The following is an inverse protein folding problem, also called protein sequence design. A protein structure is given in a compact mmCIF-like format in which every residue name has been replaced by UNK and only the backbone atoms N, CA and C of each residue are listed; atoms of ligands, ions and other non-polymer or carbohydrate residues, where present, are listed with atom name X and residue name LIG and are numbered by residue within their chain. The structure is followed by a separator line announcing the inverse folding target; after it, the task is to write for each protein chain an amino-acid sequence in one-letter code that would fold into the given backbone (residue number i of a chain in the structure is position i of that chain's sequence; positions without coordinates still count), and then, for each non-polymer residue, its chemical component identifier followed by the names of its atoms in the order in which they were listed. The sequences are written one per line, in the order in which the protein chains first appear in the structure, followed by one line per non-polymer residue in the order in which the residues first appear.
data_IF_202947223931
#
_entry.id   IF_202947223931
#
_cell.length_a   1.000
_cell.length_b   1.000
_cell.length_c   1.000
_cell.angle_alpha   90.00
_cell.angle_beta   90.00
_cell.angle_gamma   90.00
#
_symmetry.space_group_name_H-M   'P 1'
#
loop_
_entity.id
_entity.type
_entity.pdbx_description
1 polymer ?
#
# COMPACT_ATOMS: atom_id res chain seq x y z
N UNK A 1 24.57 9.76 22.08
CA UNK A 1 25.58 9.23 21.03
C UNK A 1 25.48 9.10 19.91
N UNK A 2 26.71 9.93 19.25
CA UNK A 2 26.00 9.89 17.34
C UNK A 2 25.80 8.81 16.82
N UNK A 3 24.94 8.61 15.98
CA UNK A 3 24.82 7.62 15.15
C UNK A 3 25.86 7.36 14.26
N UNK A 4 26.03 5.63 14.03
CA UNK A 4 27.16 5.64 13.25
C UNK A 4 26.81 5.57 11.94
N UNK A 5 27.65 6.10 11.03
CA UNK A 5 27.67 6.21 9.08
C UNK A 5 28.58 5.01 8.68
N UNK A 6 27.81 5.44 7.27
CA UNK A 6 28.62 4.34 6.32
C UNK A 6 29.68 4.71 6.11
N UNK A 7 30.27 5.74 6.95
CA UNK A 7 31.71 6.64 7.03
C UNK A 7 32.56 6.11 8.12
N UNK A 8 32.22 5.65 9.33
CA UNK A 8 32.43 4.42 10.47
C UNK A 8 32.66 3.09 9.75
N UNK A 9 31.72 3.08 9.85
CA UNK A 9 31.88 1.47 8.78
C UNK A 9 33.29 1.08 7.69
N UNK A 10 33.09 1.86 6.96
CA UNK A 10 34.62 2.12 5.36
C UNK A 10 35.32 2.66 5.97
N UNK A 11 35.78 3.12 7.51
CA UNK A 11 36.97 3.10 8.25
C UNK A 11 37.58 2.83 8.98
N UNK A 12 36.60 1.22 9.80
CA UNK A 12 36.69 0.19 10.24
C UNK A 12 37.60 -0.88 9.37
N UNK A 13 36.51 -0.93 8.30
CA UNK A 13 37.22 -2.08 6.78
C UNK A 13 38.65 -1.84 6.30
N UNK A 14 38.67 -0.26 6.03
CA UNK A 14 39.68 0.25 5.27
C UNK A 14 38.82 0.37 3.90
N UNK A 15 37.91 0.56 3.12
CA UNK A 15 37.46 0.52 2.18
C UNK A 15 36.69 2.07 1.81
N UNK A 16 36.44 2.19 0.50
CA UNK A 16 35.57 3.88 0.49
C UNK A 16 33.66 3.34 1.29
N UNK A 17 33.16 4.66 1.45
CA UNK A 17 31.97 4.77 1.96
C UNK A 17 31.09 4.00 0.64
N UNK A 18 31.38 4.19 -0.58
CA UNK A 18 30.35 3.46 -1.73
C UNK A 18 30.60 2.19 -1.67
N UNK A 19 31.80 1.68 -1.38
CA UNK A 19 31.91 0.07 -1.15
C UNK A 19 30.82 -0.82 -0.21
N UNK A 20 31.41 0.40 0.59
CA UNK A 20 29.95 -0.18 1.89
C UNK A 20 28.51 -0.24 1.47
N UNK A 21 28.32 1.03 1.16
CA UNK A 21 26.77 1.15 0.53
C UNK A 21 26.31 0.36 -0.61
N UNK A 22 27.33 -0.21 -1.28
CA UNK A 22 27.04 -1.65 -2.49
C UNK A 22 26.94 -2.89 -1.85
N UNK A 23 27.43 -2.29 -1.01
CA UNK A 23 27.30 -4.21 -0.36
C UNK A 23 26.01 -4.08 0.61
N UNK A 24 25.73 -3.02 1.89
CA UNK A 24 24.38 -2.52 2.06
C UNK A 24 23.09 -2.58 1.35
N UNK A 25 23.46 -2.14 0.12
CA UNK A 25 21.85 -2.08 -1.28
C UNK A 25 22.27 -3.63 -2.60
N UNK A 26 23.13 -4.14 -1.66
CA UNK A 26 22.95 -5.39 -3.12
C UNK A 26 23.62 -4.79 -4.15
N UNK A 27 24.79 -3.96 -4.54
CA UNK A 27 24.67 -3.39 -5.90
C UNK A 27 26.24 -3.28 -6.23
N UNK A 28 26.54 -3.46 -6.95
CA UNK A 28 27.79 -3.31 -7.78
C UNK A 28 28.46 -4.65 -7.78
N UNK A 29 30.01 -5.16 -8.01
CA UNK A 29 30.74 -5.89 -7.96
C UNK A 29 31.89 -5.90 -6.20
N UNK A 30 31.19 -6.65 -5.29
CA UNK A 30 32.19 -6.28 -4.01
C UNK A 30 32.87 -8.38 -4.03
N UNK A 31 34.13 -8.66 -3.76
CA UNK A 31 34.52 -9.84 -3.41
C UNK A 31 33.91 -10.45 -2.15
N UNK A 32 33.13 -11.93 -1.96
CA UNK A 32 32.76 -12.21 -1.07
C UNK A 32 33.58 -12.43 0.39
N UNK A 33 35.05 -12.58 0.59
CA UNK A 33 35.76 -12.16 1.34
C UNK A 33 35.45 -10.86 1.87
N UNK A 34 35.46 -9.56 1.19
CA UNK A 34 35.51 -7.84 1.43
C UNK A 34 34.05 -7.77 1.85
N UNK A 35 33.11 -8.37 1.06
CA UNK A 35 31.54 -8.40 1.48
C UNK A 35 31.27 -9.12 3.05
N UNK A 36 31.50 -9.88 3.25
CA UNK A 36 31.94 -10.37 4.71
C UNK A 36 32.48 -9.99 5.92
N UNK A 37 33.85 -9.04 5.48
CA UNK A 37 34.21 -8.36 6.55
C UNK A 37 33.75 -6.91 6.70
N UNK A 38 32.69 -6.62 5.76
CA UNK A 38 31.96 -5.67 5.28
C UNK A 38 30.68 -5.82 6.35
N UNK A 39 30.01 -6.90 6.08
CA UNK A 39 28.96 -7.09 7.14
C UNK A 39 29.42 -7.61 8.30
N UNK A 40 30.53 -8.22 8.67
CA UNK A 40 30.77 -8.46 10.06
C UNK A 40 31.04 -6.75 10.61
N UNK A 41 31.71 -5.56 10.23
CA UNK A 41 31.93 -4.58 10.69
C UNK A 41 30.66 -3.73 11.01
N UNK A 42 29.36 -4.18 9.86
CA UNK A 42 28.10 -3.58 10.55
C UNK A 42 27.43 -3.79 11.67
N UNK A 43 27.61 -5.37 11.69
CA UNK A 43 27.25 -5.98 13.12
C UNK A 43 27.93 -5.69 13.97
N UNK A 44 28.75 -5.19 13.84
CA UNK A 44 30.07 -4.91 15.55
C UNK A 44 29.51 -3.52 15.80
N UNK A 45 29.15 -2.68 14.68
CA UNK A 45 28.98 -1.14 15.10
C UNK A 45 27.77 -1.00 15.20
N UNK A 46 26.64 -1.96 15.41
CA UNK A 46 25.29 -1.80 15.55
C UNK A 46 24.99 -0.63 14.17
N UNK A 47 25.46 -0.88 13.02
CA UNK A 47 25.18 -0.04 12.08
C UNK A 47 23.53 0.13 11.56
N UNK A 48 22.96 0.89 11.30
CA UNK A 48 21.29 1.04 10.68
C UNK A 48 21.85 1.96 9.62
N UNK A 49 20.90 1.51 8.52
CA UNK A 49 21.03 2.06 7.25
C UNK A 49 19.69 3.54 7.41
N UNK A 50 20.79 4.56 7.04
CA UNK A 50 19.15 6.23 7.65
C UNK A 50 18.93 5.96 5.83
N UNK A 51 17.65 5.71 6.30
CA UNK A 51 16.53 5.54 5.40
C UNK A 51 16.56 7.16 4.36
N UNK A 52 16.69 8.18 5.83
CA UNK A 52 16.52 9.20 5.21
C UNK A 52 17.71 9.87 4.17
N UNK A 53 19.22 9.35 4.45
CA UNK A 53 19.88 9.69 3.80
C UNK A 53 20.22 9.03 2.39
N UNK A 54 19.62 7.22 2.77
CA UNK A 54 19.53 6.67 1.68
C UNK A 54 17.73 7.42 0.09
N UNK A 55 17.64 8.22 0.54
CA UNK A 55 16.53 9.00 -0.17
C UNK A 55 17.20 10.23 -1.22
N UNK A 56 18.21 10.92 0.05
CA UNK A 56 18.67 11.98 -0.68
C UNK A 56 19.43 11.52 -1.57
N UNK A 57 20.34 10.17 -1.82
CA UNK A 57 21.12 9.45 -2.61
C UNK A 57 20.17 9.17 -3.60
N UNK A 58 19.41 8.44 -3.86
CA UNK A 58 18.33 7.67 -4.73
C UNK A 58 16.90 7.70 -5.10
N UNK A 59 16.91 9.18 -4.58
CA UNK A 59 15.09 9.02 -4.75
C UNK A 59 13.91 8.60 -4.28
N UNK A 60 14.47 7.19 -3.57
CA UNK A 60 13.09 6.27 -3.14
C UNK A 60 13.90 5.67 -1.74
N UNK A 61 12.80 6.29 -0.75
CA UNK A 61 12.62 5.63 0.75
C UNK A 61 12.88 4.14 1.06
N UNK A 62 12.28 3.55 0.15
CA UNK A 62 12.07 2.08 0.28
C UNK A 62 10.78 2.03 0.77
N UNK A 63 10.17 2.67 1.25
CA UNK A 63 8.57 2.70 2.13
C UNK A 63 7.54 3.01 1.47
N UNK A 64 6.37 2.15 1.82
CA UNK A 64 5.54 2.13 1.28
C UNK A 64 4.36 2.24 2.10
N UNK A 65 3.04 3.04 2.40
CA UNK A 65 2.16 3.03 3.20
C UNK A 65 0.39 2.82 2.54
N UNK A 66 0.26 1.50 3.13
CA UNK A 66 -0.80 1.05 3.19
C UNK A 66 -2.00 1.49 4.18
N UNK A 67 -3.34 2.13 3.83
CA UNK A 67 -4.08 2.33 4.92
C UNK A 67 -5.78 1.47 4.22
N UNK A 68 -5.78 0.78 5.39
CA UNK A 68 -7.79 0.54 5.48
C UNK A 68 -8.20 1.24 6.27
N UNK A 69 -9.82 0.48 6.58
CA UNK A 69 -10.64 1.20 7.45
C UNK A 69 -11.01 0.78 8.59
N UNK A 70 -10.45 -0.87 8.69
CA UNK A 70 -10.58 -1.50 9.90
C UNK A 70 -10.11 -2.76 9.28
N UNK A 71 -8.42 -3.49 10.23
CA UNK A 71 -7.74 -4.78 9.87
C UNK A 71 -8.03 -5.80 10.44
N UNK A 72 -9.87 -5.86 11.02
CA UNK A 72 -9.71 -6.61 12.11
C UNK A 72 -11.25 -7.16 11.42
N UNK A 73 -11.68 -6.60 9.81
CA UNK A 73 -12.28 -7.21 8.93
C UNK A 73 -11.04 -8.10 7.75
N UNK A 74 -11.70 -9.57 7.76
CA UNK A 74 -11.12 -10.07 7.05
C UNK A 74 -10.07 -10.22 5.62
N UNK A 75 -11.35 -9.14 5.26
CA UNK A 75 -10.80 -9.10 3.67
C UNK A 75 -9.52 -7.93 3.21
N UNK A 76 -9.84 -7.10 4.79
CA UNK A 76 -8.84 -6.03 4.62
C UNK A 76 -6.80 -6.56 5.22
N UNK A 77 -7.61 -7.61 6.23
CA UNK A 77 -6.56 -8.46 7.11
C UNK A 77 -5.69 -8.71 5.38
N UNK A 78 -6.82 -10.09 5.04
CA UNK A 78 -5.93 -10.87 4.06
C UNK A 78 -5.01 -9.90 2.62
N UNK A 79 -6.02 -8.86 2.21
CA UNK A 79 -5.28 -7.58 1.28
C UNK A 79 -3.67 -6.78 2.16
N UNK A 80 -3.84 -6.91 2.92
CA UNK A 80 -2.41 -6.15 3.51
C UNK A 80 -1.77 -7.05 3.74
N UNK A 81 -2.02 -8.39 4.34
CA UNK A 81 -0.92 -9.67 4.02
C UNK A 81 -0.11 -9.70 2.58
N UNK A 82 -1.06 -9.91 1.57
CA UNK A 82 -0.48 -10.09 0.59
C UNK A 82 0.11 -8.65 -0.24
N UNK A 83 -0.51 -7.59 0.54
CA UNK A 83 0.63 -6.42 -0.28
C UNK A 83 1.95 -6.27 0.40
N UNK A 84 1.92 -6.62 1.87
CA UNK A 84 2.88 -6.76 2.52
C UNK A 84 4.12 -7.69 1.98
N UNK A 85 3.66 -9.09 1.62
CA UNK A 85 4.32 -10.07 0.66
C UNK A 85 4.75 -9.82 -0.34
N UNK A 86 4.15 -9.01 -1.59
CA UNK A 86 4.33 -8.54 -2.75
C UNK A 86 5.61 -6.99 -2.56
N UNK A 87 5.34 -6.18 -1.71
CA UNK A 87 6.31 -5.06 -1.53
C UNK A 87 7.61 -6.01 -0.79
N UNK A 88 7.87 -7.00 0.07
CA UNK A 88 8.90 -7.51 0.27
C UNK A 88 9.85 -8.25 -0.61
N UNK A 89 9.15 -8.87 -1.93
CA UNK A 89 9.70 -9.17 -3.01
C UNK A 89 10.50 -8.23 -4.15
N UNK A 90 9.85 -6.83 -3.23
CA UNK A 90 10.76 -5.83 -4.66
C UNK A 90 11.48 -5.14 -3.28
N UNK A 91 11.92 -5.62 -2.25
CA UNK A 91 12.77 -5.20 -0.82
C UNK A 91 12.15 -3.77 -0.46
N UNK A 92 11.37 -3.74 -0.46
CA UNK A 92 9.97 -2.24 0.15
C UNK A 92 9.38 -2.62 1.59
N UNK A 93 9.39 -1.85 2.39
CA UNK A 93 8.49 -2.20 3.86
C UNK A 93 7.18 -1.27 3.70
N UNK A 94 6.51 -1.81 4.53
CA UNK A 94 4.80 -1.06 4.42
C UNK A 94 4.75 -0.64 5.73
N UNK A 95 4.22 0.51 5.68
CA UNK A 95 3.39 1.07 6.94
C UNK A 95 2.18 0.91 7.18
N UNK A 96 1.72 0.18 7.49
CA UNK A 96 -0.01 0.02 8.17
C UNK A 96 -0.66 0.73 8.70
N UNK A 97 -1.97 1.63 8.49
CA UNK A 97 -2.45 2.52 9.39
C UNK A 97 -3.76 2.19 9.33
N UNK A 98 -4.85 2.36 10.18
CA UNK A 98 -6.26 2.04 10.46
C UNK A 98 -6.66 3.61 9.96
N UNK A 99 -8.13 3.39 9.42
CA UNK A 99 -8.53 4.83 9.36
C UNK A 99 -9.87 4.90 10.21
N UNK A 100 -10.27 3.78 10.88
CA UNK A 100 -11.99 3.32 10.64
C UNK A 100 -12.61 4.10 10.17
N UNK A 101 -12.73 4.25 8.74
CA UNK A 101 -13.28 5.48 8.04
C UNK A 101 -13.73 6.06 8.14
N UNK A 102 -12.86 7.15 9.21
CA UNK A 102 -13.12 8.53 9.32
C UNK A 102 -12.29 9.12 8.90
N UNK A 103 -13.03 10.35 8.17
CA UNK A 103 -12.59 11.31 6.92
C UNK A 103 -11.69 12.10 7.15
N UNK A 104 -10.89 12.70 8.52
CA UNK A 104 -9.93 13.01 8.89
C UNK A 104 -9.07 12.68 8.60
N UNK A 105 -9.04 10.78 9.42
CA UNK A 105 -7.66 10.54 9.19
C UNK A 105 -7.45 9.67 7.85
N UNK A 106 -8.60 9.34 7.58
CA UNK A 106 -8.31 9.27 5.57
C UNK A 106 -7.92 10.30 4.59
N UNK A 107 -7.83 11.65 5.22
CA UNK A 107 -7.25 13.32 4.44
C UNK A 107 -6.05 13.03 5.25
N UNK A 108 -5.64 12.93 6.62
CA UNK A 108 -3.97 13.04 7.37
C UNK A 108 -2.90 11.86 6.42
N UNK A 109 -3.52 10.74 6.16
CA UNK A 109 -3.29 9.61 5.64
C UNK A 109 -2.56 10.30 4.13
N UNK A 110 -3.74 10.46 3.32
CA UNK A 110 -3.67 11.16 1.77
C UNK A 110 -2.41 11.93 2.04
N UNK A 111 -2.45 13.19 2.86
CA UNK A 111 -1.38 13.78 2.79
C UNK A 111 0.10 13.36 3.41
N UNK A 112 0.01 12.39 4.21
CA UNK A 112 1.15 11.67 4.23
C UNK A 112 1.61 12.30 5.66
N UNK A 113 0.33 13.26 6.57
CA UNK A 113 0.78 13.73 7.81
C UNK A 113 1.49 12.79 8.66
N UNK A 114 2.57 13.58 9.17
CA UNK A 114 3.23 12.90 10.11
C UNK A 114 3.98 11.55 10.22
N UNK A 115 4.27 11.04 8.38
CA UNK A 115 4.82 10.45 8.29
C UNK A 115 6.30 10.16 7.69
N UNK A 116 7.37 9.18 7.60
CA UNK A 116 8.64 9.41 6.97
C UNK A 116 8.19 9.67 5.66
N UNK A 117 9.43 10.10 4.27
CA UNK A 117 9.26 10.38 2.76
C UNK A 117 8.80 8.98 2.56
N UNK A 118 7.63 8.73 1.17
CA UNK A 118 7.27 7.71 1.04
C UNK A 118 7.35 7.29 -0.54
N UNK A 119 7.60 6.52 -0.99
CA UNK A 119 7.57 6.24 -3.06
C UNK A 119 6.07 6.17 -2.99
N UNK A 120 5.47 5.48 -2.00
CA UNK A 120 3.90 5.16 -2.50
C UNK A 120 3.00 5.27 -1.49
N UNK A 121 1.39 5.38 -1.22
CA UNK A 121 0.68 5.28 -0.96
C UNK A 121 -0.57 4.53 -1.27
N UNK A 122 -1.11 3.56 -0.67
CA UNK A 122 -2.37 3.07 -1.15
C UNK A 122 -3.48 3.46 0.29
N UNK A 123 -4.21 3.63 -0.11
CA UNK A 123 -5.90 4.05 0.23
C UNK A 123 -6.85 3.34 0.26
N UNK A 124 -7.34 2.76 1.14
CA UNK A 124 -8.85 2.36 0.98
C UNK A 124 -9.56 3.23 1.63
N UNK A 125 -10.82 4.09 1.05
CA UNK A 125 -11.20 5.04 1.51
C UNK A 125 -12.56 4.16 1.83
N UNK A 126 -13.28 5.12 2.84
CA UNK A 126 -14.85 4.85 3.00
C UNK A 126 -15.58 6.65 3.11
N UNK A 127 -14.90 7.24 3.29
CA UNK A 127 -15.33 8.97 4.07
C UNK A 127 -14.86 10.07 2.98
N UNK A 128 -13.88 10.29 2.25
CA UNK A 128 -13.16 10.68 1.94
C UNK A 128 -14.04 11.19 0.55
N UNK A 129 -14.15 12.50 0.01
CA UNK A 129 -14.71 13.05 -1.15
C UNK A 129 -13.79 13.26 -2.37
N UNK A 130 -13.96 13.25 -3.74
CA UNK A 130 -13.44 13.62 -4.73
C UNK A 130 -12.60 15.01 -4.74
N UNK A 131 -13.74 15.98 -3.82
CA UNK A 131 -12.82 17.40 -3.70
C UNK A 131 -11.59 17.52 -2.52
N UNK A 132 -11.58 16.47 -1.89
CA UNK A 132 -10.98 16.02 -0.67
C UNK A 132 -9.20 15.85 -1.86
N UNK A 133 -9.46 14.92 -2.19
CA UNK A 133 -8.31 14.43 -3.28
C UNK A 133 -8.00 15.57 -4.54
N UNK A 134 -9.06 16.55 -4.65
CA UNK A 134 -8.02 17.29 -5.70
C UNK A 134 -8.03 18.61 -4.84
N UNK A 135 -7.76 18.49 -3.48
CA UNK A 135 -7.21 19.96 -3.13
C UNK A 135 -6.03 18.95 -2.17
N UNK A 136 -5.57 17.55 -2.47
CA UNK A 136 -4.90 16.79 -1.87
C UNK A 136 -3.17 17.76 -2.30
N UNK A 137 -2.29 17.92 -1.26
CA UNK A 137 -0.79 19.01 -1.57
C UNK A 137 -0.09 17.97 -1.80
N UNK A 138 0.11 17.19 -0.91
CA UNK A 138 1.21 15.62 -0.94
C UNK A 138 1.12 15.06 -2.67
N UNK A 139 2.37 15.53 -3.02
CA UNK A 139 2.84 15.21 -4.07
C UNK A 139 3.38 13.09 -4.22
N UNK A 140 3.13 12.53 -3.14
CA UNK A 140 3.41 11.30 -3.09
C UNK A 140 2.65 10.38 -3.74
N UNK A 141 2.84 9.80 -4.84
CA UNK A 141 2.11 8.86 -5.44
C UNK A 141 1.27 8.08 -4.46
N UNK A 142 -0.02 8.13 -5.30
CA UNK A 142 -1.02 7.30 -4.37
C UNK A 142 -2.09 6.28 -5.66
N UNK A 143 -2.39 5.37 -4.88
CA UNK A 143 -3.18 4.77 -5.52
C UNK A 143 -4.19 4.14 -4.53
N UNK A 144 -5.97 4.31 -4.88
CA UNK A 144 -6.76 4.41 -4.06
C UNK A 144 -7.87 3.17 -4.42
N UNK A 145 -7.87 1.99 -3.81
CA UNK A 145 -8.58 1.07 -4.09
C UNK A 145 -9.80 0.72 -3.32
N UNK A 146 -10.83 -0.66 -3.76
CA UNK A 146 -11.77 -0.93 -3.37
C UNK A 146 -13.01 -0.06 -3.71
N UNK A 147 -14.57 0.20 -4.38
CA UNK A 147 -15.35 0.66 -4.54
C UNK A 147 -15.80 1.98 -4.48
N UNK A 148 -15.77 2.39 -3.49
CA UNK A 148 -16.23 3.73 -3.18
C UNK A 148 -14.93 4.38 -3.59
N UNK A 149 -14.02 4.33 -3.78
CA UNK A 149 -12.59 4.72 -4.44
C UNK A 149 -13.00 5.59 -5.86
N UNK A 150 -13.82 4.55 -6.59
CA UNK A 150 -14.30 4.98 -8.22
C UNK A 150 -14.45 6.08 -8.08
N UNK A 151 -15.57 6.24 -7.39
CA UNK A 151 -16.22 7.50 -7.58
C UNK A 151 -15.81 8.67 -7.04
N UNK A 152 -14.36 8.92 -6.03
CA UNK A 152 -13.55 9.90 -5.69
C UNK A 152 -12.24 10.20 -6.02
N UNK A 153 -11.93 9.33 -7.13
CA UNK A 153 -11.02 9.25 -7.86
C UNK A 153 -10.71 10.34 -8.63
N UNK A 154 -9.76 11.74 -8.69
CA UNK A 154 -9.77 12.62 -9.50
C UNK A 154 -8.68 12.36 -10.99
N UNK A 155 -8.21 12.81 -11.69
CA UNK A 155 -7.32 13.11 -12.59
C UNK A 155 -5.84 12.88 -12.03
N UNK A 156 -4.67 11.79 -12.40
CA UNK A 156 -4.00 11.83 -12.03
C UNK A 156 -3.66 10.59 -10.37
N UNK A 157 -4.71 10.45 -10.16
CA UNK A 157 -4.58 9.22 -9.40
C UNK A 157 -5.18 8.12 -9.81
N UNK A 158 -4.31 6.77 -9.37
CA UNK A 158 -4.90 5.51 -9.74
C UNK A 158 -5.59 4.88 -8.91
N UNK A 159 -7.02 4.14 -9.56
CA UNK A 159 -8.09 3.17 -8.56
C UNK A 159 -8.09 1.70 -9.64
N UNK A 160 -7.95 1.18 -8.18
CA UNK A 160 -7.92 -0.94 -8.36
C UNK A 160 -9.08 -0.75 -7.66
N UNK A 161 -9.82 -1.41 -8.39
CA UNK A 161 -11.37 -1.99 -7.90
C UNK A 161 -11.67 -2.99 -8.50
N UNK A 162 -13.01 -4.03 -8.43
CA UNK A 162 -13.90 -4.92 -8.21
C UNK A 162 -15.18 -3.89 -9.15
N UNK A 163 -15.33 -4.34 -10.60
CA UNK A 163 -16.78 -3.99 -10.63
C UNK A 163 -17.76 -5.22 -10.56
N UNK A 164 -18.13 -4.47 -9.55
CA UNK A 164 -19.18 -5.37 -8.38
C UNK A 164 -20.62 -5.25 -9.18
N UNK A 165 -21.14 -4.77 -10.11
CA UNK A 165 -22.21 -4.84 -10.73
C UNK A 165 -21.93 -5.53 -11.15
N UNK A 166 -21.01 -6.36 -12.37
CA UNK A 166 -20.61 -7.24 -13.38
C UNK A 166 -20.34 -8.35 -12.69
N UNK A 167 -19.66 -8.38 -11.95
CA UNK A 167 -19.55 -9.35 -10.72
C UNK A 167 -20.72 -10.30 -10.67
N UNK A 168 -21.39 -9.40 -9.92
CA UNK A 168 -22.96 -9.70 -9.46
C UNK A 168 -23.89 -10.16 -10.78
N UNK A 169 -23.70 -9.66 -11.69
CA UNK A 169 -24.44 -9.92 -13.05
C UNK A 169 -24.34 -11.09 -13.41
N UNK A 170 -22.81 -11.32 -13.55
CA UNK A 170 -22.44 -12.65 -13.67
C UNK A 170 -22.86 -14.05 -12.86
N UNK A 171 -22.58 -13.50 -11.65
CA UNK A 171 -22.84 -14.65 -10.42
C UNK A 171 -24.53 -15.38 -10.61
N UNK A 172 -25.41 -14.06 -11.23
CA UNK A 172 -26.41 -14.65 -11.03
C UNK A 172 -26.86 -15.10 -12.25
N UNK A 173 -26.48 -14.75 -13.53
CA UNK A 173 -27.03 -14.76 -14.95
C UNK A 173 -26.35 -16.32 -14.66
N UNK A 174 -25.01 -17.25 -14.11
CA UNK A 174 -24.62 -18.31 -13.68
C UNK A 174 -25.75 -19.27 -13.27
N UNK A 175 -26.02 -18.92 -12.07
CA UNK A 175 -27.44 -19.73 -11.49
C UNK A 175 -28.74 -19.66 -12.19
N UNK A 176 -28.97 -18.99 -13.11
CA UNK A 176 -30.11 -18.84 -13.64
C UNK A 176 -29.87 -20.03 -15.17
N UNK A 177 -28.89 -19.90 -15.95
CA UNK A 177 -27.93 -20.55 -16.56
C UNK A 177 -28.00 -22.44 -16.13
N UNK A 178 -28.29 -22.68 -14.81
CA UNK A 178 -28.13 -23.39 -13.97
C UNK A 178 -29.85 -23.99 -13.65
N UNK A 179 -30.91 -23.36 -14.60
CA UNK A 179 -31.87 -23.49 -13.77
C UNK A 179 -32.57 -23.34 -12.72
N UNK A 180 -32.08 -22.24 -11.64
CA UNK A 180 -32.28 -21.81 -10.96
C UNK A 180 -33.48 -21.05 -11.08
N UNK A 181 -34.71 -20.72 -10.33
CA UNK A 181 -36.04 -19.42 -10.42
C UNK A 181 -36.03 -18.69 -9.36
N UNK A 182 -35.21 -19.18 -8.42
CA UNK A 182 -35.54 -18.86 -7.22
C UNK A 182 -34.27 -18.35 -6.76
N UNK A 183 -33.86 -17.09 -6.91
CA UNK A 183 -32.53 -16.51 -6.01
C UNK A 183 -33.10 -15.65 -5.67
N UNK A 184 -32.38 -15.25 -4.35
CA UNK A 184 -32.19 -13.92 -3.32
C UNK A 184 -30.93 -13.62 -3.04
N UNK A 185 -31.24 -12.20 -3.22
CA UNK A 185 -29.77 -11.79 -3.08
C UNK A 185 -29.88 -11.33 -1.18
N UNK A 186 -29.12 -11.83 -0.35
CA UNK A 186 -28.89 -11.88 1.44
C UNK A 186 -27.90 -11.04 1.29
N UNK A 187 -28.16 -9.86 2.29
CA UNK A 187 -27.35 -8.40 2.75
C UNK A 187 -27.39 -7.46 1.74
N UNK A 188 -28.41 -7.40 1.25
CA UNK A 188 -28.87 -5.81 0.72
C UNK A 188 -28.91 -4.90 1.64
N UNK A 189 -28.69 -3.66 1.54
CA UNK A 189 -29.16 -2.79 2.99
C UNK A 189 -29.18 -1.15 1.72
N UNK A 190 -30.71 -1.25 2.60
CA UNK A 190 -31.08 0.66 1.75
C UNK A 190 -30.27 1.55 2.94
N UNK A 191 -29.98 1.67 3.73
CA UNK A 191 -29.75 2.87 4.67
C UNK A 191 -27.86 2.48 5.06
N UNK A 192 -26.91 3.42 4.77
CA UNK A 192 -26.13 3.27 5.41
C UNK A 192 -25.12 1.83 4.69
N UNK A 193 -25.51 1.35 3.89
CA UNK A 193 -24.32 0.37 2.87
C UNK A 193 -23.95 1.09 2.33
N UNK A 194 -22.40 -0.06 2.30
CA UNK A 194 -21.18 0.09 1.37
C UNK A 194 -21.53 0.04 -0.27
N UNK A 195 -20.72 1.03 -0.95
CA UNK A 195 -20.99 1.13 -2.36
C UNK A 195 -21.43 -0.24 -3.17
N UNK A 196 -20.47 -1.31 -2.18
CA UNK A 196 -20.16 -2.81 -2.58
C UNK A 196 -21.80 -3.29 -2.60
N UNK A 197 -22.49 -3.24 -1.50
CA UNK A 197 -23.60 -3.91 -1.51
C UNK A 197 -24.51 -3.51 -2.61
N UNK A 198 -24.85 -2.00 -2.34
CA UNK A 198 -25.49 -1.76 -3.84
C UNK A 198 -25.06 -1.72 -5.03
N UNK A 199 -23.86 -1.90 -5.31
CA UNK A 199 -23.76 -2.10 -6.72
C UNK A 199 -23.90 -3.29 -7.36
N UNK A 200 -23.54 -4.74 -5.95
CA UNK A 200 -23.72 -6.20 -6.36
C UNK A 200 -25.72 -5.62 -6.42
N UNK A 201 -26.25 -5.53 -5.68
CA UNK A 201 -27.91 -5.34 -6.07
C UNK A 201 -28.17 -5.02 -7.23
N UNK A 202 -27.66 -3.84 -7.96
CA UNK A 202 -27.53 -3.63 -9.23
C UNK A 202 -27.70 -5.03 -9.70
N UNK A 203 -26.24 -5.35 -10.06
CA UNK A 203 -26.06 -6.32 -10.94
C UNK A 203 -27.13 -7.07 -10.63
N UNK A 204 -27.51 -7.91 -9.44
CA UNK A 204 -28.26 -9.20 -9.47
C UNK A 204 -29.29 -8.25 -10.01
N UNK A 205 -30.21 -7.61 -9.82
CA UNK A 205 -31.37 -6.64 -10.41
C UNK A 205 -31.67 -7.04 -11.81
N UNK A 206 -30.72 -6.59 -12.94
CA UNK A 206 -30.19 -6.68 -13.90
C UNK A 206 -29.99 -8.22 -14.40
N UNK A 207 -29.37 -8.93 -14.08
CA UNK A 207 -29.44 -10.35 -14.39
C UNK A 207 -30.67 -11.18 -14.20
N UNK A 208 -31.72 -10.67 -13.44
CA UNK A 208 -33.46 -10.62 -13.72
C UNK A 208 -34.31 -10.22 -14.45
N UNK A 209 -33.71 -9.29 -15.26
CA UNK A 209 -34.66 -8.24 -16.17
C UNK A 209 -34.54 -9.35 -17.53
#
# INVERSE_FOLDING_TARGET
MARVTLADVAAVVGVSAKTVSNVVNGTGWVSDDMRARILAAIRELDYRPNLAARQLRGGSSGLLALAVPDLREPYFAEFAAQFVATAQERRQTVLIAQTGGDRAAEMAFAEAEGMPALDGLVLSPLSITKADLEERRSRTPMVVVGEHGRAVVPAGITHVGIDNVAAAHAATDYLISRGRTRIAAVGVQHEGSTATSRQRFVGYRQALA
#
